data_IF_696827901979
#
_entry.id   IF_696827901979
#
_cell.length_a   1.000
_cell.length_b   1.000
_cell.length_c   1.000
_cell.angle_alpha   90.00
_cell.angle_beta   90.00
_cell.angle_gamma   90.00
#
_symmetry.space_group_name_H-M   'P 1'
#
loop_
_entity.id
_entity.type
_entity.pdbx_description
1 polymer ?
#
# COMPACT_ATOMS: atom_id res chain seq x y z
N UNK A 1 8.68 -4.66 -14.53
CA UNK A 1 7.87 -3.72 -13.79
C UNK A 1 7.85 -3.08 -12.67
N UNK A 2 8.62 -3.69 -11.51
CA UNK A 2 8.63 -3.23 -9.95
C UNK A 2 9.97 -2.01 -10.21
N UNK A 3 11.06 -2.47 -10.71
CA UNK A 3 11.77 -1.27 -10.81
C UNK A 3 11.67 0.07 -11.86
N UNK A 4 11.09 -0.24 -12.68
CA UNK A 4 10.36 0.38 -13.44
C UNK A 4 9.64 2.11 -13.03
N UNK A 5 8.93 1.48 -11.94
CA UNK A 5 7.44 1.58 -10.97
C UNK A 5 8.24 2.67 -10.39
N UNK A 6 8.95 2.02 -9.91
CA UNK A 6 9.79 2.94 -8.63
C UNK A 6 10.42 4.30 -9.27
N UNK A 7 10.91 4.01 -10.14
CA UNK A 7 11.83 5.06 -11.01
C UNK A 7 10.69 6.23 -11.54
N UNK A 8 9.63 5.99 -11.96
CA UNK A 8 8.59 6.86 -11.91
C UNK A 8 7.84 7.70 -11.03
N UNK A 9 7.65 6.51 -9.78
CA UNK A 9 7.47 7.15 -8.54
C UNK A 9 8.86 8.79 -8.18
N UNK A 10 9.69 8.03 -8.28
CA UNK A 10 10.93 9.02 -7.85
C UNK A 10 10.73 9.81 -8.84
N UNK A 11 10.51 10.23 -9.97
CA UNK A 11 10.32 10.92 -11.31
C UNK A 11 9.59 12.08 -10.38
N UNK A 12 8.13 11.55 -9.44
CA UNK A 12 6.96 12.42 -9.41
C UNK A 12 6.99 12.80 -7.50
N UNK A 13 8.51 12.41 -7.30
CA UNK A 13 8.74 13.00 -5.87
C UNK A 13 8.01 12.23 -4.44
N UNK A 14 7.49 10.66 -5.14
CA UNK A 14 6.85 10.69 -3.74
C UNK A 14 7.49 9.66 -2.97
N UNK A 15 8.45 9.37 -3.07
CA UNK A 15 9.45 8.98 -2.37
C UNK A 15 10.54 9.87 -1.41
N UNK A 16 10.45 9.19 -0.38
CA UNK A 16 11.43 9.98 0.57
C UNK A 16 12.39 9.83 1.54
N UNK A 17 13.18 9.89 2.31
CA UNK A 17 14.24 9.18 2.74
C UNK A 17 13.68 8.21 3.83
N UNK A 18 13.03 8.49 4.43
CA UNK A 18 12.03 7.09 5.11
C UNK A 18 11.07 6.37 4.62
N UNK A 19 11.01 6.34 3.14
CA UNK A 19 9.67 5.94 2.57
C UNK A 19 10.43 3.98 2.46
N UNK A 20 9.05 3.14 2.86
CA UNK A 20 9.23 1.88 2.86
C UNK A 20 8.01 1.42 2.20
N UNK A 21 8.26 0.56 0.64
CA UNK A 21 7.49 0.27 -0.34
C UNK A 21 7.09 -1.34 -0.85
N UNK A 22 6.12 -1.41 -1.31
CA UNK A 22 6.02 -3.00 -1.87
C UNK A 22 5.43 -3.14 -2.86
N UNK A 23 5.31 -3.72 -3.65
CA UNK A 23 4.61 -3.88 -4.84
C UNK A 23 3.83 -5.10 -4.94
N UNK A 24 2.59 -5.11 -5.36
CA UNK A 24 1.46 -5.73 -5.25
C UNK A 24 -0.04 -5.45 -5.67
N UNK A 25 -0.98 -6.29 -5.30
CA UNK A 25 -1.99 -6.00 -6.08
C UNK A 25 -3.33 -6.08 -4.89
N UNK A 26 -4.29 -5.46 -5.15
CA UNK A 26 -5.48 -5.55 -4.29
C UNK A 26 -6.68 -5.48 -5.46
N UNK A 27 -7.80 -5.27 -5.07
CA UNK A 27 -9.16 -5.56 -5.73
C UNK A 27 -9.47 -3.71 -4.97
N UNK A 28 -9.95 -2.81 -6.50
CA UNK A 28 -10.71 -1.73 -5.92
C UNK A 28 -11.74 -1.52 -6.76
N UNK A 29 -12.73 -1.08 -6.18
CA UNK A 29 -13.98 -0.38 -7.18
C UNK A 29 -13.39 1.09 -7.76
N UNK A 30 -13.94 0.78 -8.92
CA UNK A 30 -13.50 2.18 -10.16
C UNK A 30 -14.50 1.93 -10.78
N UNK A 31 -15.70 3.40 -10.55
CA UNK A 31 -17.14 3.39 -11.41
C UNK A 31 -18.04 2.50 -11.08
N UNK A 32 -17.91 1.62 -10.06
CA UNK A 32 -18.64 0.63 -9.54
C UNK A 32 -18.17 -0.69 -10.12
N UNK A 33 -16.94 -1.17 -10.53
CA UNK A 33 -17.24 -2.26 -11.29
C UNK A 33 -15.56 -2.51 -10.18
N UNK A 34 -15.36 -3.95 -9.90
CA UNK A 34 -14.49 -4.43 -9.05
C UNK A 34 -13.14 -4.79 -10.13
N UNK A 35 -12.37 -4.18 -10.05
CA UNK A 35 -10.83 -4.32 -10.48
C UNK A 35 -9.55 -4.48 -9.48
N UNK A 36 -8.87 -5.44 -9.76
CA UNK A 36 -7.46 -6.04 -9.66
C UNK A 36 -6.61 -5.40 -9.95
N UNK A 37 -5.66 -4.12 -9.43
CA UNK A 37 -5.12 -3.33 -10.08
C UNK A 37 -3.75 -4.20 -8.75
N UNK A 38 -2.80 -3.82 -10.17
CA UNK A 38 -0.90 -3.99 -9.09
C UNK A 38 -0.58 -3.03 -9.58
N UNK A 39 0.51 -2.26 -8.22
CA UNK A 39 1.08 -1.31 -8.30
C UNK A 39 1.77 -1.17 -6.91
N UNK A 40 2.59 0.02 -6.64
CA UNK A 40 3.30 0.21 -5.79
C UNK A 40 2.10 0.80 -4.17
N UNK A 41 2.26 0.44 -3.39
CA UNK A 41 2.34 0.71 -2.10
C UNK A 41 3.64 1.41 -1.32
N UNK A 42 3.08 2.80 -1.11
CA UNK A 42 4.31 3.26 -0.71
C UNK A 42 3.95 4.26 0.58
N UNK A 43 4.39 3.88 1.80
CA UNK A 43 4.36 4.54 3.29
C UNK A 43 5.79 6.18 3.25
N UNK A 44 5.17 6.86 3.20
CA UNK A 44 5.81 8.10 3.36
C UNK A 44 5.65 8.83 5.05
N UNK A 45 6.19 9.46 5.55
CA UNK A 45 6.05 10.21 6.55
C UNK A 45 4.56 10.50 7.34
N UNK A 46 3.94 11.14 5.73
CA UNK A 46 3.32 11.92 5.73
C UNK A 46 1.86 11.54 5.28
N UNK A 47 2.25 9.77 4.53
CA UNK A 47 0.56 9.67 4.16
C UNK A 47 1.38 8.21 3.20
N UNK A 48 0.22 7.89 3.09
CA UNK A 48 -0.05 6.16 2.43
C UNK A 48 -0.90 6.28 1.20
N UNK A 49 0.51 5.98 0.26
CA UNK A 49 -0.04 6.20 -1.31
C UNK A 49 -0.20 4.74 -1.85
N UNK A 50 -1.03 4.74 -2.67
CA UNK A 50 -1.01 3.59 -3.83
C UNK A 50 -1.03 4.22 -5.22
N UNK A 51 0.06 3.51 -5.90
CA UNK A 51 0.69 4.86 -6.90
C UNK A 51 0.55 3.34 -8.16
N UNK A 52 0.15 3.32 -9.48
CA UNK A 52 0.51 2.98 -10.82
C UNK A 52 0.46 3.50 -11.78
N UNK A 53 1.60 3.31 -12.45
CA UNK A 53 1.51 4.34 -13.64
C UNK A 53 1.82 3.26 -15.00
N UNK A 54 0.90 2.87 -15.64
CA UNK A 54 1.76 2.24 -17.10
C UNK A 54 1.27 3.42 -18.35
N UNK A 55 1.28 2.64 -19.59
CA UNK A 55 0.30 3.39 -21.01
C UNK A 55 -0.13 3.80 -21.36
N UNK A 56 -1.42 2.85 -20.13
CA UNK A 56 -3.01 3.11 -20.46
C UNK A 56 -3.30 3.66 -18.98
N UNK A 57 -2.87 3.90 -17.56
CA UNK A 57 -3.46 3.73 -16.53
C UNK A 57 -2.44 5.04 -15.44
N UNK A 58 -2.49 5.74 -15.15
CA UNK A 58 -2.45 6.49 -14.04
C UNK A 58 -3.26 6.66 -13.12
N UNK A 59 -3.31 6.09 -11.79
CA UNK A 59 -3.68 6.21 -10.55
C UNK A 59 -3.00 6.20 -9.37
N UNK A 60 -3.06 7.36 -8.76
CA UNK A 60 -2.20 7.86 -7.74
C UNK A 60 -3.58 8.39 -6.75
N UNK A 61 -3.71 7.20 -5.37
CA UNK A 61 -4.65 7.07 -4.64
C UNK A 61 -3.84 7.73 -3.58
N UNK A 62 -4.45 8.20 -2.50
CA UNK A 62 -3.61 8.62 -0.92
C UNK A 62 -4.73 8.51 0.00
N UNK A 63 -4.20 7.57 0.95
CA UNK A 63 -5.16 7.05 2.68
C UNK A 63 -4.27 8.34 3.64
N UNK A 64 -5.16 8.89 4.50
CA UNK A 64 -4.33 9.22 5.91
C UNK A 64 -4.37 8.21 6.67
N UNK A 65 -3.66 8.48 7.20
CA UNK A 65 -3.04 7.36 8.61
C UNK A 65 -4.35 7.44 9.72
N UNK A 66 -4.33 8.72 9.65
CA UNK A 66 -5.52 8.84 10.62
C UNK A 66 -6.85 7.81 10.50
N UNK A 67 -7.09 7.90 9.27
CA UNK A 67 -8.37 7.00 8.63
C UNK A 67 -8.09 5.55 9.03
N UNK A 68 -6.95 5.21 8.75
CA UNK A 68 -6.42 3.50 9.11
C UNK A 68 -6.30 3.16 10.61
N UNK A 69 -7.16 1.95 10.62
CA UNK A 69 -7.15 1.37 11.94
C UNK A 69 -5.71 0.52 12.27
N UNK A 70 -5.23 -0.03 11.16
CA UNK A 70 -4.50 -1.32 11.09
C UNK A 70 -4.07 -1.80 10.07
N UNK A 71 -2.37 -2.51 9.14
CA UNK A 71 -2.12 -3.15 8.41
C UNK A 71 -1.89 -4.17 9.01
N UNK A 72 -2.93 -5.24 9.05
CA UNK A 72 -2.78 -6.48 9.30
C UNK A 72 -2.15 -7.74 8.44
N UNK A 73 -0.90 -8.36 9.01
CA UNK A 73 -0.04 -9.07 8.40
C UNK A 73 -1.12 -10.84 8.40
N UNK A 74 -1.43 -11.23 7.63
CA UNK A 74 -1.59 -12.36 7.28
C UNK A 74 -0.60 -13.81 6.57
N UNK A 75 -0.60 -14.52 7.19
CA UNK A 75 0.23 -15.64 6.91
C UNK A 75 -0.19 -17.09 6.75
N UNK A 76 -0.08 -17.28 5.75
CA UNK A 76 -1.11 -18.96 4.99
C UNK A 76 0.01 -19.67 5.06
N UNK A 77 0.07 -20.87 5.58
CA UNK A 77 1.10 -22.23 5.92
C UNK A 77 0.60 -22.63 4.64
N UNK A 78 -0.39 -22.32 4.15
CA UNK A 78 -0.77 -23.84 2.74
C UNK A 78 -0.39 -22.91 1.39
N UNK A 79 -0.10 -21.58 1.29
CA UNK A 79 0.25 -20.81 0.40
C UNK A 79 1.81 -20.21 0.52
N UNK A 80 2.45 -19.58 0.06
CA UNK A 80 3.41 -19.15 0.12
C UNK A 80 3.21 -17.64 0.31
N UNK A 81 2.39 -17.10 -0.39
CA UNK A 81 1.32 -15.74 -0.88
C UNK A 81 1.40 -15.04 0.81
N UNK A 82 1.67 -13.69 0.29
CA UNK A 82 1.84 -12.88 1.69
C UNK A 82 0.64 -12.20 1.72
N UNK A 83 -0.42 -11.71 2.02
CA UNK A 83 -1.12 -11.20 2.44
C UNK A 83 -1.16 -9.62 3.19
N UNK A 84 -1.32 -8.95 3.17
CA UNK A 84 -2.11 -7.75 4.20
C UNK A 84 -2.99 -7.23 4.10
N UNK A 85 -3.67 -6.93 5.36
CA UNK A 85 -5.25 -6.82 4.78
C UNK A 85 -5.51 -4.63 6.04
N UNK A 86 -5.76 -4.24 4.55
CA UNK A 86 -5.60 -2.66 5.26
C UNK A 86 -7.09 -2.60 5.80
N UNK A 87 -7.12 -2.01 6.85
CA UNK A 87 -8.28 -2.08 8.11
C UNK A 87 -8.41 -0.21 8.10
N UNK A 88 -9.96 -0.18 7.82
CA UNK A 88 -9.65 1.36 7.93
C UNK A 88 -10.79 1.27 8.97
N UNK A 89 -10.81 2.88 9.70
CA UNK A 89 -11.71 3.10 11.27
C UNK A 89 -13.47 3.30 10.24
N UNK A 90 -13.63 3.26 9.44
CA UNK A 90 -15.17 3.03 8.80
C UNK A 90 -15.81 1.64 8.86
N UNK A 91 -14.97 0.59 8.92
CA UNK A 91 -14.71 -1.15 9.05
C UNK A 91 -14.86 -1.46 7.53
N UNK A 92 -14.55 -0.69 6.45
CA UNK A 92 -13.76 -0.68 5.02
C UNK A 92 -12.45 -1.56 4.94
N UNK A 93 -12.15 -2.44 4.51
CA UNK A 93 -10.63 -2.89 4.37
C UNK A 93 -10.78 -3.22 2.42
N UNK A 94 -8.55 -3.56 2.34
CA UNK A 94 -8.99 -4.01 1.53
C UNK A 94 -7.79 -4.85 1.57
N UNK A 95 -7.57 -6.14 0.80
CA UNK A 95 -6.36 -7.46 0.92
C UNK A 95 -5.28 -6.93 -0.28
N UNK A 96 -4.16 -6.97 0.50
CA UNK A 96 -3.27 -7.17 -0.53
C UNK A 96 -2.21 -7.71 -0.36
N UNK A 97 -2.13 -8.06 -1.75
CA UNK A 97 -1.41 -9.45 -1.97
C UNK A 97 0.03 -9.04 -2.68
N UNK A 98 1.14 -9.44 -1.57
CA UNK A 98 2.17 -9.02 -1.81
C UNK A 98 3.50 -9.48 -2.82
N UNK A 99 3.75 -8.94 -3.83
CA UNK A 99 4.48 -9.59 -5.05
C UNK A 99 6.30 -9.69 -4.78
N UNK A 100 6.27 -7.98 -4.56
CA UNK A 100 7.50 -7.75 -3.96
C UNK A 100 8.05 -7.20 -3.29
N UNK A 101 8.97 -7.34 -2.46
CA UNK A 101 9.12 -6.03 -0.77
C UNK A 101 9.00 -7.01 0.72
N UNK A 102 9.27 -6.43 1.32
CA UNK A 102 9.01 -7.23 2.45
C UNK A 102 7.84 -7.05 3.52
N UNK A 103 7.10 -7.67 3.14
CA UNK A 103 5.64 -7.32 3.76
C UNK A 103 5.44 -7.03 4.99
N UNK A 104 6.48 -8.00 6.19
CA UNK A 104 6.22 -8.06 7.84
C UNK A 104 7.32 -6.56 8.29
N UNK A 105 7.94 -6.20 7.35
CA UNK A 105 8.93 -4.78 7.19
C UNK A 105 7.85 -3.54 7.05
N UNK A 106 7.37 -3.71 5.98
CA UNK A 106 6.47 -2.45 5.66
C UNK A 106 5.14 -2.24 6.19
N UNK A 107 4.35 -3.77 6.92
CA UNK A 107 3.08 -3.75 8.15
C UNK A 107 3.78 -2.82 9.25
N UNK A 108 4.62 -3.17 10.10
CA UNK A 108 5.51 -2.72 10.83
C UNK A 108 5.88 -0.83 10.87
N UNK A 109 6.29 -0.52 9.68
CA UNK A 109 6.38 0.90 9.58
C UNK A 109 5.42 1.32 9.50
N UNK A 110 4.46 0.97 8.51
CA UNK A 110 3.04 1.47 8.47
C UNK A 110 2.23 1.57 9.74
N UNK A 111 2.14 0.85 10.74
CA UNK A 111 1.83 0.72 12.08
C UNK A 111 2.23 1.56 13.42
N UNK A 112 3.38 1.85 13.29
CA UNK A 112 4.18 2.93 13.63
C UNK A 112 3.39 4.09 13.65
N UNK A 113 3.56 4.37 12.06
CA UNK A 113 3.12 5.62 11.70
C UNK A 113 1.51 6.10 12.29
N UNK A 114 0.32 5.05 11.75
CA UNK A 114 -0.72 4.89 12.45
C UNK A 114 -0.74 5.51 13.91
N UNK A 115 0.32 4.71 14.92
CA UNK A 115 0.18 4.75 15.92
C UNK A 115 0.68 6.07 16.64
N UNK A 116 1.75 6.78 15.70
CA UNK A 116 1.96 8.39 16.29
C UNK A 116 1.12 9.06 15.59
N UNK A 117 0.07 8.72 14.84
CA UNK A 117 -0.82 10.10 14.72
C UNK A 117 -2.05 9.69 15.92
N UNK A 118 -2.32 8.72 16.31
CA UNK A 118 -3.20 8.67 17.10
C UNK A 118 -2.59 9.24 18.43
N UNK A 119 -1.27 9.32 18.79
CA UNK A 119 -0.98 9.83 19.77
C UNK A 119 -1.12 11.17 19.97
N UNK A 120 -1.20 11.92 18.38
CA UNK A 120 -1.17 13.65 18.43
C UNK A 120 -2.16 13.83 18.45
#
# INVERSE_FOLDING_TARGET
MYETMIAKASTHELLDMNTSLIYGSFTYSVEGELMDLTGLWISNEDAFIFYLENEYVYLLKKFAYKDIEVLEQKISIMSMTKKLILRFNNKESYTLLVANGEANVFASRVNERIEKVRLD
#
